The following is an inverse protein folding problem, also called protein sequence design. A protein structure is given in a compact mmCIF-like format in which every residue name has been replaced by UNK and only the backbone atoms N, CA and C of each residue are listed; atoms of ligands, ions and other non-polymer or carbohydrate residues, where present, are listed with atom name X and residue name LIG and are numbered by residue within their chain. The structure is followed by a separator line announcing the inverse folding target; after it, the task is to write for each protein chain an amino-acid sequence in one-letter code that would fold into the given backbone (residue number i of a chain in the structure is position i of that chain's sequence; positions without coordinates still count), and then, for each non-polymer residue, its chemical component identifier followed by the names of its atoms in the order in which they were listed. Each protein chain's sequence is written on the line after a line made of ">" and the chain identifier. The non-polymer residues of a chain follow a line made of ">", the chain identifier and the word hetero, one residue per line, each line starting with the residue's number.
data_IF_775591897964
#
_entry.id   IF_775591897964
#
_cell.length_a   1.000
_cell.length_b   1.000
_cell.length_c   1.000
_cell.angle_alpha   90.00
_cell.angle_beta   90.00
_cell.angle_gamma   90.00
#
_symmetry.space_group_name_H-M   'P 1'
#
loop_
_entity.id
_entity.type
_entity.pdbx_description
1 polymer ?
#
# COMPACT_ATOMS: atom_id res chain seq x y z
N UNK A 1 10.80 -30.22 9.13
CA UNK A 1 9.78 -28.81 9.30
C UNK A 1 8.94 -28.88 8.13
N UNK A 2 7.45 -28.78 8.57
CA UNK A 2 6.30 -28.05 7.26
C UNK A 2 6.53 -27.12 7.00
N UNK A 3 7.18 -26.46 5.73
CA UNK A 3 7.12 -25.07 4.89
C UNK A 3 5.46 -25.18 5.55
N UNK A 4 4.66 -24.06 5.94
CA UNK A 4 3.79 -24.12 5.55
C UNK A 4 4.13 -22.98 4.17
N UNK A 5 2.79 -22.87 3.19
CA UNK A 5 2.60 -22.24 2.14
C UNK A 5 2.54 -20.47 2.30
N UNK A 6 2.60 -19.81 3.18
CA UNK A 6 2.44 -19.07 3.78
C UNK A 6 3.62 -17.89 2.74
N UNK A 7 2.99 -16.87 2.19
CA UNK A 7 3.65 -16.20 1.61
C UNK A 7 3.43 -15.02 1.49
N UNK A 8 3.76 -14.08 0.86
CA UNK A 8 3.00 -12.87 0.35
C UNK A 8 1.64 -12.73 -1.13
N UNK A 9 0.80 -12.38 -0.25
CA UNK A 9 -0.44 -12.62 -1.24
C UNK A 9 -0.84 -11.01 -1.51
N UNK A 10 -1.04 -11.34 -3.15
CA UNK A 10 -1.47 -9.85 -3.84
C UNK A 10 -3.14 -9.64 -3.64
N UNK A 11 -3.15 -8.15 -3.03
CA UNK A 11 -4.86 -7.67 -2.90
C UNK A 11 -4.90 -7.49 -4.55
N UNK A 12 -5.99 -8.67 -4.87
CA UNK A 12 -6.34 -8.67 -6.01
C UNK A 12 -7.78 -7.99 -6.30
N UNK A 13 -7.77 -6.99 -6.33
CA UNK A 13 -9.43 -6.18 -6.86
C UNK A 13 -9.22 -6.08 -8.21
N UNK A 14 -10.62 -5.29 -8.11
CA UNK A 14 -11.09 -4.78 -9.87
C UNK A 14 -10.83 -3.67 -10.45
N UNK A 15 -10.72 -2.62 -9.12
CA UNK A 15 -9.91 -1.31 -9.29
C UNK A 15 -9.32 -0.51 -8.47
N UNK A 16 -8.62 0.47 -8.88
CA UNK A 16 -7.70 1.19 -7.79
C UNK A 16 -8.66 1.26 -6.27
N UNK A 17 -9.85 1.93 -6.72
CA UNK A 17 -10.14 2.45 -5.40
C UNK A 17 -10.86 1.12 -4.67
N UNK A 18 -11.11 -0.37 -4.83
CA UNK A 18 -11.68 -1.46 -4.66
C UNK A 18 -10.09 -2.38 -4.06
N UNK A 19 -8.54 -1.70 -4.54
CA UNK A 19 -7.57 -2.28 -4.37
C UNK A 19 -7.12 -1.68 -2.37
N UNK A 20 -7.14 -0.48 -2.54
CA UNK A 20 -7.14 0.43 -1.35
C UNK A 20 -7.88 0.18 -0.55
N UNK A 21 -9.28 -0.19 -0.51
CA UNK A 21 -10.27 -0.75 0.45
C UNK A 21 -9.68 -2.01 1.02
N UNK A 22 -9.45 -2.71 0.13
CA UNK A 22 -8.71 -4.09 0.88
C UNK A 22 -8.37 -4.47 1.16
N UNK A 23 -6.82 -3.18 0.44
CA UNK A 23 -5.39 -3.48 1.16
C UNK A 23 -6.09 -2.57 2.88
N UNK A 24 -6.77 -1.77 3.05
CA UNK A 24 -7.00 -1.39 4.46
C UNK A 24 -7.59 -2.39 5.43
N UNK A 25 -8.94 -2.82 5.34
CA UNK A 25 -9.60 -3.95 5.98
C UNK A 25 -8.19 -5.00 6.01
N UNK A 26 -7.43 -5.87 5.28
CA UNK A 26 -6.34 -6.29 5.43
C UNK A 26 -5.19 -6.02 6.73
N UNK A 27 -5.00 -4.46 7.03
CA UNK A 27 -4.26 -3.92 7.44
C UNK A 27 -4.97 -3.83 9.23
N UNK A 28 -6.10 -3.54 9.15
CA UNK A 28 -7.22 -3.33 10.27
C UNK A 28 -7.58 -5.11 10.76
N UNK A 29 -7.03 -6.09 10.01
CA UNK A 29 -7.13 -7.50 10.32
C UNK A 29 -5.93 -7.98 11.65
N UNK A 30 -4.66 -6.68 11.32
CA UNK A 30 -3.57 -7.46 11.85
C UNK A 30 -2.82 -8.10 10.86
N UNK A 31 -3.13 -8.01 9.52
CA UNK A 31 -2.25 -8.26 8.38
C UNK A 31 -1.22 -7.44 8.23
N UNK A 32 0.19 -7.91 7.82
CA UNK A 32 1.30 -7.06 7.43
C UNK A 32 1.14 -6.97 5.89
N UNK A 33 0.62 -5.31 5.94
CA UNK A 33 0.36 -4.63 4.36
C UNK A 33 1.60 -3.98 3.93
N UNK A 34 1.88 -4.27 2.68
CA UNK A 34 2.81 -3.09 2.25
C UNK A 34 2.12 -2.39 1.03
N UNK A 35 2.17 -1.50 0.69
CA UNK A 35 1.99 -0.82 -0.55
C UNK A 35 3.54 -0.48 -1.41
N UNK A 36 3.26 -0.72 -2.84
CA UNK A 36 4.79 -1.01 -3.31
C UNK A 36 4.23 -0.78 -5.00
N UNK A 37 5.85 0.57 -5.05
CA UNK A 37 5.50 1.21 -6.80
C UNK A 37 6.39 0.80 -6.96
N UNK A 38 5.97 -0.07 -8.98
CA UNK A 38 7.49 -0.29 -9.48
C UNK A 38 7.65 0.95 -10.54
N UNK A 39 9.28 1.48 -10.59
CA UNK A 39 9.86 2.29 -11.42
C UNK A 39 9.69 2.09 -12.59
N UNK A 40 8.32 2.88 -13.59
CA UNK A 40 9.04 2.50 -15.08
C UNK A 40 10.23 2.40 -15.65
N UNK A 41 11.00 3.57 -15.14
CA UNK A 41 12.33 3.08 -15.58
C UNK A 41 13.07 1.82 -14.31
N UNK A 42 14.05 0.63 -15.13
CA UNK A 42 14.18 -0.70 -14.46
C UNK A 42 16.02 -0.18 -13.94
N UNK A 43 16.72 0.92 -14.09
CA UNK A 43 18.05 1.51 -13.47
C UNK A 43 17.49 2.42 -12.42
N UNK A 44 16.06 2.63 -12.03
CA UNK A 44 15.51 3.68 -10.38
C UNK A 44 15.41 2.73 -9.82
N UNK A 45 15.17 3.02 -8.64
CA UNK A 45 14.58 2.02 -7.02
C UNK A 45 13.11 2.99 -7.34
N UNK A 46 12.29 1.57 -6.95
CA UNK A 46 10.97 1.67 -7.11
C UNK A 46 10.75 2.16 -5.78
N UNK A 47 9.42 2.20 -4.73
CA UNK A 47 8.63 2.76 -3.57
C UNK A 47 7.83 1.75 -2.83
N UNK A 48 8.42 1.18 -1.61
CA UNK A 48 7.48 0.39 -0.98
C UNK A 48 7.19 1.53 0.53
N UNK A 49 6.16 1.59 1.11
CA UNK A 49 5.24 1.42 2.49
C UNK A 49 4.56 0.85 2.97
N UNK A 50 4.68 0.35 4.29
CA UNK A 50 3.96 -0.45 5.03
C UNK A 50 2.03 0.22 5.40
N UNK A 51 1.18 -0.26 5.28
CA UNK A 51 0.19 0.46 5.58
C UNK A 51 -0.24 -0.07 6.82
N UNK A 52 -0.28 0.89 7.56
CA UNK A 52 -0.81 1.10 8.70
C UNK A 52 -2.40 0.78 9.34
N UNK A 53 -3.02 0.25 10.02
CA UNK A 53 -4.16 0.22 10.95
C UNK A 53 -5.04 2.16 10.68
N UNK A 54 -5.74 1.83 10.09
CA UNK A 54 -6.70 3.43 10.14
C UNK A 54 -8.44 3.18 10.57
N UNK A 55 -8.74 4.50 10.90
CA UNK A 55 -10.32 4.54 10.94
C UNK A 55 -10.95 5.34 9.78
N UNK A 56 -10.04 5.73 8.73
CA UNK A 56 -10.35 6.49 7.69
C UNK A 56 -11.57 5.29 6.72
N UNK A 57 -12.61 6.58 6.77
CA UNK A 57 -14.06 5.82 5.84
C UNK A 57 -13.71 6.03 4.05
N UNK A 58 -14.43 5.50 3.60
CA UNK A 58 -14.33 4.63 2.23
C UNK A 58 -14.09 5.92 1.04
N UNK A 59 -14.75 7.02 1.28
CA UNK A 59 -14.60 8.82 0.63
C UNK A 59 -13.04 9.60 0.75
N UNK A 60 -12.38 9.13 2.19
CA UNK A 60 -11.42 9.73 2.79
C UNK A 60 -10.14 8.33 2.18
N UNK A 61 -10.47 7.47 1.61
CA UNK A 61 -9.55 6.09 1.30
C UNK A 61 -9.43 6.35 -0.29
N UNK A 62 -10.67 6.81 -0.92
CA UNK A 62 -10.57 7.27 -2.50
C UNK A 62 -10.06 8.34 -2.60
N UNK A 63 -9.80 9.11 -2.21
CA UNK A 63 -9.26 10.37 -2.24
C UNK A 63 -8.37 10.48 -2.01
N UNK A 64 -7.61 10.30 -0.75
CA UNK A 64 -5.78 10.49 -0.21
C UNK A 64 -5.42 9.14 -0.12
N UNK A 65 -6.04 8.11 -0.05
CA UNK A 65 -5.52 6.80 0.15
C UNK A 65 -5.35 6.16 1.29
N UNK A 66 -4.73 5.28 1.45
CA UNK A 66 -4.74 4.42 2.85
C UNK A 66 -3.58 5.27 3.96
N UNK A 67 -3.63 5.18 5.16
CA UNK A 67 -2.75 5.35 6.08
C UNK A 67 -1.51 4.60 5.79
N UNK A 68 -0.14 5.41 5.92
CA UNK A 68 1.14 4.51 5.89
C UNK A 68 1.96 5.16 6.49
N UNK A 69 3.28 3.48 6.95
CA UNK A 69 4.55 4.15 7.69
C UNK A 69 5.53 3.87 6.52
N UNK A 70 6.38 4.95 6.49
CA UNK A 70 7.77 4.78 5.40
C UNK A 70 9.00 5.17 6.19
N UNK A 71 9.99 4.51 5.72
CA UNK A 71 11.06 5.06 5.62
C UNK A 71 11.81 5.41 3.98
N UNK A 72 12.14 6.86 4.22
CA UNK A 72 12.57 7.40 2.56
C UNK A 72 13.51 8.74 2.81
N UNK A 73 13.10 9.67 2.36
CA UNK A 73 14.23 11.00 2.41
C UNK A 73 13.53 11.61 3.80
N UNK A 74 12.27 11.61 4.17
CA UNK A 74 11.22 11.93 4.60
C UNK A 74 10.95 10.59 4.87
N UNK A 75 10.88 10.41 6.93
CA UNK A 75 10.13 9.38 7.66
C UNK A 75 8.85 9.60 7.82
N UNK A 76 7.68 8.76 7.89
CA UNK A 76 6.23 8.68 8.66
C UNK A 76 5.92 7.59 9.26
N UNK A 77 5.76 7.60 10.41
CA UNK A 77 4.85 6.70 11.16
C UNK A 77 3.69 6.68 10.59
N UNK A 78 2.66 7.63 10.24
CA UNK A 78 1.57 7.57 9.74
C UNK A 78 1.41 8.23 8.73
N UNK A 79 1.13 8.39 7.38
CA UNK A 79 0.67 9.24 6.38
C UNK A 79 -0.24 8.88 5.84
N UNK A 80 -0.83 10.03 4.65
CA UNK A 80 -1.75 9.43 3.49
C UNK A 80 -0.86 8.67 2.47
N UNK A 81 -1.20 7.64 1.53
CA UNK A 81 -0.45 7.09 0.46
C UNK A 81 -0.20 8.15 -0.49
N UNK A 82 -1.57 9.35 -1.27
CA UNK A 82 -0.91 10.33 -1.33
C UNK A 82 0.23 11.15 -1.04
N UNK A 83 0.09 11.26 0.18
CA UNK A 83 1.45 12.58 0.56
C UNK A 83 2.66 11.73 0.68
N UNK A 84 3.00 10.49 0.74
CA UNK A 84 3.75 9.16 0.74
C UNK A 84 4.61 9.32 -0.26
N UNK A 85 3.74 9.10 -1.32
CA UNK A 85 3.83 8.66 -2.81
C UNK A 85 3.72 10.42 -3.60
N UNK A 86 4.09 11.26 -3.49
CA UNK A 86 3.41 12.58 -4.02
C UNK A 86 4.60 12.72 -5.08
N UNK A 87 5.69 12.32 -5.05
CA UNK A 87 7.11 12.38 -6.28
C UNK A 87 6.66 11.08 -6.97
N UNK A 88 5.04 10.88 -7.54
CA UNK A 88 4.96 9.94 -8.16
C UNK A 88 3.51 9.68 -8.14
N UNK A 89 2.93 11.11 -8.46
CA UNK A 89 1.59 11.52 -8.46
C UNK A 89 0.49 10.75 -9.70
N UNK A 90 1.46 10.19 -10.63
CA UNK A 90 0.88 9.49 -11.77
C UNK A 90 0.29 7.78 -11.39
N UNK A 91 1.20 7.13 -10.47
CA UNK A 91 1.51 5.97 -10.02
C UNK A 91 0.30 6.08 -8.87
N UNK A 92 -0.20 6.85 -8.21
CA UNK A 92 -1.34 7.47 -7.70
C UNK A 92 -2.84 7.15 -8.56
N UNK A 93 -2.52 8.03 -9.28
CA UNK A 93 -3.85 7.76 -10.29
C UNK A 93 -4.22 6.99 -11.13
N UNK A 94 -2.93 5.81 -11.94
CA UNK A 94 -3.11 5.18 -12.65
C UNK A 94 -3.11 4.08 -12.36
N UNK A 95 -3.50 3.71 -10.98
CA UNK A 95 -3.39 2.56 -10.49
C UNK A 95 -2.26 1.59 -10.17
N UNK A 96 -1.20 1.97 -10.26
CA UNK A 96 0.41 1.50 -10.11
C UNK A 96 0.74 1.14 -9.22
N UNK A 97 0.30 1.74 -7.75
CA UNK A 97 0.28 1.35 -6.64
C UNK A 97 -0.28 -0.02 -6.17
N UNK A 98 0.35 -1.23 -6.50
CA UNK A 98 0.22 -2.76 -5.67
C UNK A 98 0.16 -3.13 -3.88
N UNK A 99 -0.75 -3.57 -4.00
CA UNK A 99 -0.41 -4.22 -2.32
C UNK A 99 -0.53 -5.53 -1.98
N UNK A 100 0.15 -5.84 -1.15
CA UNK A 100 0.54 -7.27 -0.88
C UNK A 100 0.46 -7.93 0.68
N UNK A 101 -0.34 -8.56 1.05
CA UNK A 101 0.02 -8.82 2.60
C UNK A 101 0.12 -10.18 3.08
N UNK A 102 0.61 -9.98 3.80
CA UNK A 102 1.50 -11.57 4.79
C UNK A 102 0.44 -11.73 6.23
N UNK A 103 -0.39 -12.93 6.54
CA UNK A 103 -0.61 -13.18 7.44
C UNK A 103 0.30 -13.68 8.62
N UNK A 104 0.31 -13.03 9.84
CA UNK A 104 1.51 -12.95 10.66
C UNK A 104 1.05 -14.05 11.57
#
# INVERSE_FOLDING_TARGET
>A
MKQTKNGWHFVKAGNRDNSFIQAQKFANQGYFVVSVYKNANPKRAGHIAVVVPSSKDIEKIKNEGLDTAQAGNINFSCSSLKKGFRNKKDAFKNNEIKFYYYKI
#
